data_IF_855678001303
#
_entry.id   IF_855678001303
#
_cell.length_a   1.000
_cell.length_b   1.000
_cell.length_c   1.000
_cell.angle_alpha   90.00
_cell.angle_beta   90.00
_cell.angle_gamma   90.00
#
_symmetry.space_group_name_H-M   'P 1'
#
loop_
_entity.id
_entity.type
_entity.pdbx_description
1 polymer ?
#
# COMPACT_ATOMS: atom_id res chain seq x y z
N UNK A 1 -0.74 15.17 -16.87
CA UNK A 1 -0.05 13.61 -16.31
C UNK A 1 -0.25 13.77 -14.91
N UNK A 2 -0.54 13.03 -13.95
CA UNK A 2 -0.08 13.51 -12.46
C UNK A 2 1.93 12.42 -12.74
N UNK A 3 2.69 13.51 -12.47
CA UNK A 3 3.59 13.04 -12.55
C UNK A 3 3.89 12.50 -11.08
N UNK A 4 3.45 11.01 -10.94
CA UNK A 4 3.36 10.65 -9.15
C UNK A 4 4.87 9.97 -9.27
N UNK A 5 6.17 10.37 -8.69
CA UNK A 5 7.25 10.15 -8.25
C UNK A 5 6.94 8.67 -7.62
N UNK A 6 7.85 8.07 -7.37
CA UNK A 6 8.04 6.53 -6.56
C UNK A 6 7.86 6.83 -5.15
N UNK A 7 7.52 7.36 -4.81
CA UNK A 7 7.28 7.64 -3.21
C UNK A 7 5.58 8.27 -3.29
N UNK A 8 5.33 8.48 -4.10
CA UNK A 8 3.91 8.71 -3.87
C UNK A 8 2.80 7.87 -4.71
N UNK A 9 3.23 7.15 -5.49
CA UNK A 9 2.37 5.39 -5.77
C UNK A 9 2.79 4.32 -5.05
N UNK A 10 3.98 4.66 -3.88
CA UNK A 10 3.82 3.45 -2.84
C UNK A 10 2.87 3.85 -1.74
N UNK A 11 3.05 5.26 -1.53
CA UNK A 11 2.01 5.88 -0.32
C UNK A 11 0.25 5.65 -0.67
N UNK A 12 -0.15 5.82 -1.79
CA UNK A 12 -0.86 5.38 -2.90
C UNK A 12 -1.30 3.96 -2.26
N UNK A 13 -0.44 3.27 -3.49
CA UNK A 13 -0.61 1.64 -2.55
C UNK A 13 -0.66 0.64 -1.13
N UNK A 14 -0.17 1.70 -0.69
CA UNK A 14 -0.37 1.43 1.06
C UNK A 14 -1.38 1.75 1.53
N UNK A 15 -2.14 3.37 1.24
CA UNK A 15 -3.65 3.51 1.71
C UNK A 15 -4.56 2.79 1.01
N UNK A 16 -4.58 1.87 -0.39
CA UNK A 16 -5.55 0.89 -1.09
C UNK A 16 -5.41 -0.32 -0.55
N UNK A 17 -3.98 -0.87 -0.20
CA UNK A 17 -3.99 -1.81 0.41
C UNK A 17 -4.58 -2.13 2.03
N UNK A 18 -4.05 -1.20 2.72
CA UNK A 18 -4.72 -1.31 3.91
C UNK A 18 -6.38 -0.92 4.09
N UNK A 19 -6.92 0.14 3.65
CA UNK A 19 -8.55 0.52 3.26
C UNK A 19 -9.61 -1.03 3.07
N UNK A 20 -8.92 -1.65 1.95
CA UNK A 20 -9.07 -3.00 1.42
C UNK A 20 -9.08 -4.37 2.59
N UNK A 21 -8.06 -4.64 3.56
CA UNK A 21 -7.77 -5.29 4.43
C UNK A 21 -8.66 -4.80 5.14
N UNK A 22 -8.57 -3.70 6.00
CA UNK A 22 -9.50 -2.95 6.69
C UNK A 22 -10.85 -3.42 6.74
N UNK A 23 -11.82 -2.93 5.64
CA UNK A 23 -13.06 -3.26 5.32
C UNK A 23 -13.61 -4.17 4.86
N UNK A 24 -12.16 -5.58 4.37
CA UNK A 24 -12.57 -6.25 3.46
C UNK A 24 -12.66 -6.15 2.32
N UNK A 25 -12.88 -5.65 1.89
CA UNK A 25 -13.34 -4.87 -0.01
C UNK A 25 -12.47 -4.16 -0.79
N UNK A 26 -12.21 -4.88 -2.08
CA UNK A 26 -11.58 -3.56 -2.82
C UNK A 26 -12.09 -2.46 -3.20
N UNK A 27 -11.04 -1.59 -4.06
CA UNK A 27 -11.96 -0.14 -3.97
C UNK A 27 -12.74 -0.38 -5.86
N UNK A 28 -12.83 -1.97 -6.49
CA UNK A 28 -14.02 -1.71 -7.15
C UNK A 28 -15.37 -2.43 -6.49
N UNK A 29 -15.07 -3.06 -4.96
CA UNK A 29 -16.40 -2.85 -4.25
C UNK A 29 -16.62 -4.53 -4.37
N UNK A 30 -15.87 -5.49 -4.94
CA UNK A 30 -15.56 -6.88 -4.49
C UNK A 30 -15.06 -7.10 -3.23
N UNK A 31 -15.53 -8.21 -2.67
CA UNK A 31 -15.46 -8.58 -0.86
C UNK A 31 -14.33 -9.23 -1.07
N UNK A 32 -13.44 -8.81 -0.24
CA UNK A 32 -12.42 -9.64 0.01
C UNK A 32 -12.18 -10.81 1.33
N UNK A 33 -11.62 -12.29 1.02
CA UNK A 33 -11.38 -13.26 2.25
C UNK A 33 -10.52 -12.90 2.61
N UNK A 34 -10.60 -13.61 3.88
CA UNK A 34 -9.67 -13.15 4.96
C UNK A 34 -8.58 -13.78 5.00
N UNK A 35 -8.20 -14.59 3.81
CA UNK A 35 -6.94 -14.80 3.87
C UNK A 35 -6.01 -13.76 2.46
N UNK A 36 -6.62 -13.72 1.70
CA UNK A 36 -6.32 -12.49 1.11
C UNK A 36 -6.30 -10.51 1.84
N UNK A 37 -7.00 -10.71 2.86
CA UNK A 37 -6.84 -9.82 3.39
C UNK A 37 -5.56 -9.12 4.70
N UNK A 38 -5.54 -10.81 5.17
CA UNK A 38 -4.22 -10.58 5.58
C UNK A 38 -3.05 -10.15 4.48
N UNK A 39 -2.96 -11.37 3.32
CA UNK A 39 -1.88 -10.49 2.66
C UNK A 39 -1.99 -9.44 2.27
N UNK A 40 -3.20 -8.94 1.88
CA UNK A 40 -2.59 -7.06 1.87
C UNK A 40 -2.41 -6.67 3.14
N UNK A 41 -2.63 -6.76 4.81
CA UNK A 41 -1.95 -6.53 5.99
C UNK A 41 -0.58 -6.38 5.46
N UNK A 42 0.13 -7.67 5.13
CA UNK A 42 1.68 -8.13 5.29
C UNK A 42 2.58 -7.43 3.93
N UNK A 43 1.49 -7.29 2.82
CA UNK A 43 1.80 -6.19 1.73
C UNK A 43 2.18 -4.76 2.17
N UNK A 44 1.24 -4.69 2.81
CA UNK A 44 1.58 -2.91 3.55
C UNK A 44 2.95 -2.75 4.66
N UNK A 45 3.08 -4.01 5.60
CA UNK A 45 4.05 -3.98 6.09
C UNK A 45 5.49 -3.64 5.54
N UNK A 46 5.63 -4.24 4.32
CA UNK A 46 6.80 -4.51 3.64
C UNK A 46 6.77 -2.69 2.45
N UNK A 47 5.84 -2.54 1.93
CA UNK A 47 5.66 -1.34 1.21
C UNK A 47 6.00 -0.29 2.51
N UNK A 48 5.52 -0.01 3.73
CA UNK A 48 5.89 0.82 4.47
C UNK A 48 7.47 0.91 4.85
N UNK A 49 8.72 -0.32 4.94
CA UNK A 49 9.52 -0.44 5.30
C UNK A 49 10.15 0.32 3.55
N UNK A 50 9.75 -0.69 2.53
CA UNK A 50 9.88 0.32 1.23
C UNK A 50 10.35 1.65 1.60
N UNK A 51 9.36 2.39 1.82
CA UNK A 51 8.87 3.81 1.67
C UNK A 51 9.89 4.21 2.42
N UNK A 52 10.53 3.61 3.54
CA UNK A 52 11.12 4.64 4.57
C UNK A 52 12.69 4.20 3.76
N UNK A 53 12.96 3.48 3.75
CA UNK A 53 14.09 2.75 2.96
C UNK A 53 14.62 4.11 1.48
N UNK A 54 13.23 4.38 0.70
CA UNK A 54 13.35 5.33 -0.39
C UNK A 54 13.49 6.85 0.22
N UNK A 55 12.67 6.58 1.15
CA UNK A 55 12.63 8.33 2.48
C UNK A 55 14.17 9.13 2.82
N UNK A 56 15.17 7.71 3.01
CA UNK A 56 16.25 7.87 3.65
C UNK A 56 17.60 8.07 2.61
N UNK A 57 16.99 7.35 1.42
CA UNK A 57 17.80 7.72 -0.04
C UNK A 57 18.46 8.76 -0.38
N UNK A 58 16.84 9.77 -0.36
CA UNK A 58 16.66 11.24 -1.13
C UNK A 58 17.31 11.95 -0.05
N UNK A 59 17.35 12.17 1.27
CA UNK A 59 18.09 12.38 2.47
C UNK A 59 19.80 12.25 2.35
N UNK A 60 20.37 12.10 1.76
CA UNK A 60 21.63 11.84 1.75
C UNK A 60 22.55 12.42 0.37
#
# INVERSE_FOLDING_TARGET
MNNLDLAGALRLAITVLRDSSDNRRMPSGISLGAEIAALHADAVEILELSLKELSNLSDG
#
